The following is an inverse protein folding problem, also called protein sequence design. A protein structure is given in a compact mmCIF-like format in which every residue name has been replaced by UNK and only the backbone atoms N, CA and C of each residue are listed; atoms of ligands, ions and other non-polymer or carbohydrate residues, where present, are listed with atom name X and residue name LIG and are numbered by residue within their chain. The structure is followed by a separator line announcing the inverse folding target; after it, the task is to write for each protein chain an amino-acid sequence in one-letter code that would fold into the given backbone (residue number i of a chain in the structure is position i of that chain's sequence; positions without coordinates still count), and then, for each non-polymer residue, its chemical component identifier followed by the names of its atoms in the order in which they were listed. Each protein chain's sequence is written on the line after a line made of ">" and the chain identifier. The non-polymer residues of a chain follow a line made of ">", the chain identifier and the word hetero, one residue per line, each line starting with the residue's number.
data_IF_516359786012
#
_entry.id   IF_516359786012
#
_cell.length_a   1.000
_cell.length_b   1.000
_cell.length_c   1.000
_cell.angle_alpha   90.00
_cell.angle_beta   90.00
_cell.angle_gamma   90.00
#
_symmetry.space_group_name_H-M   'P 1'
#
loop_
_entity.id
_entity.type
_entity.pdbx_description
1 polymer ?
#
# COMPACT_ATOMS: atom_id res chain seq x y z
N UNK A 1 1.98 12.35 21.26
CA UNK A 1 3.13 11.11 21.72
C UNK A 1 4.37 11.12 20.81
N UNK A 2 5.52 11.32 21.32
CA UNK A 2 6.73 10.90 20.40
C UNK A 2 7.11 9.43 19.87
N UNK A 3 7.13 9.77 18.43
CA UNK A 3 7.27 8.55 17.69
C UNK A 3 8.02 7.30 18.36
N UNK A 4 9.14 8.06 18.96
CA UNK A 4 10.35 7.26 19.78
C UNK A 4 9.70 6.58 20.68
N UNK A 5 8.71 7.30 22.00
CA UNK A 5 8.56 6.68 23.07
C UNK A 5 7.04 5.55 22.76
N UNK A 6 6.25 5.86 21.79
CA UNK A 6 5.55 4.94 20.94
C UNK A 6 6.24 3.02 21.01
N UNK A 7 7.01 3.54 19.78
CA UNK A 7 8.47 2.38 19.01
C UNK A 7 9.00 1.81 20.54
N UNK A 8 9.27 2.68 21.41
CA UNK A 8 9.67 1.65 22.74
C UNK A 8 8.68 1.17 23.88
N UNK A 9 7.01 1.56 23.75
CA UNK A 9 6.38 0.92 24.38
C UNK A 9 5.89 -0.51 23.39
N UNK A 10 6.01 -0.06 22.14
CA UNK A 10 5.40 -1.81 21.36
C UNK A 10 7.24 -2.71 21.78
N UNK A 11 7.92 -2.31 22.12
CA UNK A 11 9.26 -2.73 21.79
C UNK A 11 9.14 -3.55 23.41
N UNK A 12 8.61 -3.06 24.25
CA UNK A 12 8.05 -4.22 25.34
C UNK A 12 7.43 -5.16 25.55
N UNK A 13 6.97 -5.46 24.63
CA UNK A 13 5.75 -6.51 24.27
C UNK A 13 5.56 -8.23 23.79
N UNK A 14 7.11 -8.27 23.09
CA UNK A 14 7.47 -9.30 22.35
C UNK A 14 8.87 -9.67 22.24
N UNK A 15 9.59 -10.72 21.69
CA UNK A 15 11.13 -10.99 21.18
C UNK A 15 10.65 -10.73 19.81
N UNK A 16 9.57 -10.26 19.10
CA UNK A 16 9.91 -9.89 17.99
C UNK A 16 9.60 -8.11 17.77
N UNK A 17 9.89 -7.63 18.57
CA UNK A 17 9.53 -5.66 17.97
C UNK A 17 10.94 -5.34 17.66
N UNK A 18 12.10 -5.69 17.68
CA UNK A 18 12.94 -4.53 16.87
C UNK A 18 12.88 -4.32 15.33
N UNK A 19 12.40 -6.05 14.36
CA UNK A 19 12.29 -5.79 13.05
C UNK A 19 10.93 -4.49 12.91
N UNK A 20 9.91 -4.47 13.50
CA UNK A 20 8.80 -3.64 13.45
C UNK A 20 9.19 -2.48 13.68
N UNK A 21 9.99 -2.00 14.86
CA UNK A 21 10.73 -0.80 15.02
C UNK A 21 11.09 -0.46 14.40
N UNK A 22 12.02 -0.90 13.68
CA UNK A 22 13.26 -0.44 12.53
C UNK A 22 12.27 -0.05 11.22
N UNK A 23 10.82 -1.10 10.99
CA UNK A 23 10.20 -0.78 9.50
C UNK A 23 9.38 0.10 9.83
N UNK A 24 8.94 0.42 10.56
CA UNK A 24 7.65 1.95 11.04
C UNK A 24 8.63 2.94 11.15
N UNK A 25 9.94 3.30 11.62
CA UNK A 25 11.11 4.47 11.35
C UNK A 25 11.34 4.18 10.35
N UNK A 26 12.01 3.50 9.16
CA UNK A 26 12.71 3.54 7.69
C UNK A 26 11.22 3.96 7.35
N UNK A 27 9.94 3.53 7.26
CA UNK A 27 8.75 3.99 6.39
C UNK A 27 8.24 5.27 7.20
N UNK A 28 8.52 5.37 7.89
CA UNK A 28 8.03 6.94 8.67
C UNK A 28 9.06 8.12 8.20
N UNK A 29 10.22 7.91 8.25
CA UNK A 29 11.19 8.76 7.55
C UNK A 29 11.01 9.21 6.00
N UNK A 30 10.50 7.88 5.28
CA UNK A 30 9.93 8.25 3.72
C UNK A 30 8.95 8.48 3.83
N UNK A 31 7.71 8.07 4.27
CA UNK A 31 6.37 8.81 4.38
C UNK A 31 5.37 9.05 5.14
N UNK A 32 5.93 9.47 6.03
CA UNK A 32 5.15 9.91 7.58
C UNK A 32 4.70 11.26 7.15
N UNK A 33 5.16 12.13 6.15
CA UNK A 33 4.81 13.43 6.53
C UNK A 33 3.07 13.44 5.56
N UNK A 34 2.78 12.06 4.76
CA UNK A 34 1.91 11.76 4.31
C UNK A 34 0.52 11.69 5.18
N UNK A 35 0.88 11.58 6.61
CA UNK A 35 -0.23 10.85 7.14
C UNK A 35 -0.38 12.31 8.29
N UNK A 36 -1.83 12.38 8.30
CA UNK A 36 -1.64 13.77 9.38
C UNK A 36 -1.20 13.84 10.87
N UNK A 37 -1.32 12.44 11.39
CA UNK A 37 -0.36 12.06 12.25
C UNK A 37 0.59 10.74 12.34
N UNK A 38 1.12 10.33 13.64
CA UNK A 38 1.99 8.98 13.88
C UNK A 38 0.81 7.94 14.02
N UNK A 39 -0.04 8.28 14.94
CA UNK A 39 -1.03 7.14 14.83
C UNK A 39 -2.21 6.41 13.62
N UNK A 40 -2.24 7.54 12.64
CA UNK A 40 -3.23 6.81 11.53
C UNK A 40 -1.72 6.66 10.38
N UNK A 41 -0.88 6.53 10.62
CA UNK A 41 0.94 6.02 10.32
C UNK A 41 0.59 4.61 10.57
N UNK A 42 0.08 4.46 11.78
CA UNK A 42 0.57 3.12 12.62
C UNK A 42 -0.57 2.39 12.48
N UNK A 43 -2.11 2.72 12.38
CA UNK A 43 -3.30 2.28 11.91
C UNK A 43 -3.19 2.02 10.49
N UNK A 44 -2.31 2.05 9.18
CA UNK A 44 -2.24 1.79 8.18
C UNK A 44 -1.21 0.83 7.94
N UNK A 45 -0.09 1.11 9.02
CA UNK A 45 1.07 -0.17 9.48
C UNK A 45 0.47 -1.37 9.51
N UNK A 46 -0.46 -1.45 10.54
CA UNK A 46 -0.99 -2.54 10.95
C UNK A 46 -1.63 -3.25 9.97
N UNK A 47 -2.34 -3.04 8.65
CA UNK A 47 -2.63 -3.22 7.74
C UNK A 47 -1.81 -3.99 6.89
N UNK A 48 -0.20 -4.33 7.31
CA UNK A 48 0.60 -5.57 6.19
C UNK A 48 0.59 -6.49 7.26
N UNK A 49 0.74 -7.85 6.74
CA UNK A 49 0.72 -9.01 7.40
C UNK A 49 2.26 -9.12 7.93
N UNK A 50 3.16 -8.32 7.63
CA UNK A 50 4.51 -8.37 8.40
C UNK A 50 5.41 -7.00 7.84
N UNK A 51 6.83 -7.20 8.98
CA UNK A 51 7.86 -6.05 8.37
C UNK A 51 8.05 -6.31 7.53
N UNK A 52 8.44 -7.05 7.13
CA UNK A 52 9.16 -7.14 5.58
C UNK A 52 7.97 -6.33 4.21
N UNK A 53 6.81 -6.65 4.35
CA UNK A 53 5.76 -6.63 3.49
C UNK A 53 5.70 -4.62 3.72
N UNK A 54 5.71 -4.35 5.21
CA UNK A 54 5.82 -3.10 5.30
C UNK A 54 6.82 -2.52 4.47
N UNK A 55 8.32 -3.14 4.13
CA UNK A 55 9.55 -2.26 4.18
C UNK A 55 9.48 -2.32 2.47
N UNK A 56 9.08 -3.69 2.10
CA UNK A 56 9.14 -3.48 -0.21
C UNK A 56 8.14 -2.76 0.02
N UNK A 57 6.83 -2.26 0.72
CA UNK A 57 5.73 -1.45 0.12
C UNK A 57 6.50 -0.14 0.34
N UNK A 58 7.09 0.36 1.27
CA UNK A 58 7.57 1.41 1.48
C UNK A 58 8.95 1.84 0.53
N UNK A 59 9.35 0.61 0.01
CA UNK A 59 10.06 0.84 -1.20
C UNK A 59 9.59 1.14 -2.93
N UNK A 60 8.67 1.33 -2.92
CA UNK A 60 7.81 1.19 -3.71
C UNK A 60 7.28 2.87 -4.17
N UNK A 61 7.37 3.89 -3.08
CA UNK A 61 7.30 5.17 -2.90
C UNK A 61 8.62 5.72 -3.60
N UNK A 62 8.53 7.00 -4.24
CA UNK A 62 9.75 7.33 -4.09
C UNK A 62 9.97 8.98 -2.75
N UNK A 63 8.81 9.17 -2.31
CA UNK A 63 8.61 10.20 -1.24
C UNK A 63 7.03 10.01 -0.68
N UNK A 64 7.05 11.32 0.20
CA UNK A 64 5.95 11.06 0.60
C UNK A 64 4.11 11.74 -0.07
N UNK A 65 4.59 12.58 -1.31
CA UNK A 65 3.39 12.87 -2.43
C UNK A 65 2.36 11.54 -3.04
N UNK A 66 3.77 10.41 -3.43
CA UNK A 66 2.90 9.45 -4.18
C UNK A 66 2.46 8.32 -2.65
N UNK A 67 2.53 9.00 -1.72
CA UNK A 67 1.81 7.84 -0.75
C UNK A 67 0.46 8.38 -0.66
N UNK A 68 0.83 10.24 -0.21
CA UNK A 68 -0.63 10.71 -0.02
C UNK A 68 -2.19 10.50 -1.06
N UNK A 69 -1.10 10.65 -2.52
CA UNK A 69 -1.95 10.01 -3.52
C UNK A 69 -2.59 8.62 -3.39
N UNK A 70 -1.81 7.62 -3.49
CA UNK A 70 -2.28 6.42 -3.05
C UNK A 70 -3.57 6.32 -1.81
N UNK A 71 -3.07 6.99 -0.54
CA UNK A 71 -3.74 7.08 0.39
C UNK A 71 -6.05 7.60 -0.15
N UNK A 72 -5.14 8.70 -0.78
CA UNK A 72 -6.57 9.43 -1.35
C UNK A 72 -7.19 8.42 -2.09
N UNK A 73 -6.64 7.63 -3.21
CA UNK A 73 -7.21 6.80 -4.17
C UNK A 73 -8.32 6.13 -3.47
N UNK A 74 -7.14 5.39 -2.45
CA UNK A 74 -7.59 4.32 -1.30
C UNK A 74 -9.14 4.44 -0.66
N UNK A 75 -9.24 6.04 -0.11
CA UNK A 75 -9.93 6.43 0.84
C UNK A 75 -11.30 6.77 -0.59
N UNK A 76 -10.88 7.14 -1.77
CA UNK A 76 -12.33 7.19 -2.75
C UNK A 76 -12.70 6.34 -3.27
N UNK A 77 -12.31 4.62 -3.22
CA UNK A 77 -12.18 3.50 -3.73
C UNK A 77 -13.38 3.18 -2.37
N UNK A 78 -14.33 1.97 -3.02
CA UNK A 78 -14.99 1.07 -2.47
C UNK A 78 -14.17 0.14 -1.61
N UNK A 79 -12.81 -0.12 -1.97
CA UNK A 79 -11.86 -1.18 -1.90
C UNK A 79 -10.92 -1.16 -0.50
N UNK A 80 -11.18 -1.63 0.95
CA UNK A 80 -10.24 -1.26 1.54
C UNK A 80 -8.58 -1.71 1.21
N UNK A 81 -7.97 -0.95 2.22
CA UNK A 81 -6.17 -1.35 1.88
C UNK A 81 -5.52 -2.67 1.44
N UNK A 82 -6.26 -3.34 2.71
CA UNK A 82 -5.47 -4.93 2.31
C UNK A 82 -6.18 -5.13 1.14
N UNK A 83 -7.42 -5.21 0.16
CA UNK A 83 -7.15 -5.15 -0.77
C UNK A 83 -6.07 -4.70 -2.34
N UNK A 84 -6.46 -3.41 -2.21
CA UNK A 84 -5.08 -2.28 -2.80
C UNK A 84 -3.61 -3.04 -2.47
N UNK A 85 -3.19 -3.46 -1.67
CA UNK A 85 -1.88 -3.91 -1.34
C UNK A 85 -1.70 -5.51 -2.07
N UNK A 86 -3.36 -6.20 -1.74
CA UNK A 86 -3.14 -7.31 -2.96
C UNK A 86 -3.35 -7.47 -4.69
N UNK A 87 -4.03 -6.00 -4.93
CA UNK A 87 -4.01 -5.60 -6.15
C UNK A 87 -2.46 -5.12 -6.86
N UNK A 88 -1.71 -3.84 -5.50
CA UNK A 88 -0.09 -4.13 -6.20
C UNK A 88 0.60 -4.96 -6.27
N UNK A 89 0.61 -5.43 -5.50
CA UNK A 89 1.19 -7.47 -5.16
C UNK A 89 1.05 -7.96 -6.52
N UNK A 90 0.08 -8.19 -7.15
CA UNK A 90 -0.35 -8.33 -8.51
C UNK A 90 0.43 -8.19 -9.50
N UNK A 91 0.09 -6.73 -9.84
CA UNK A 91 0.60 -5.85 -10.57
C UNK A 91 2.07 -5.90 -10.74
N UNK A 92 2.56 -6.05 -9.88
CA UNK A 92 3.89 -5.78 -9.52
C UNK A 92 4.70 -6.88 -10.13
N UNK A 93 4.02 -7.86 -9.74
CA UNK A 93 4.09 -9.80 -10.59
C UNK A 93 4.06 -9.69 -11.89
N UNK A 94 2.99 -9.20 -12.40
CA UNK A 94 2.62 -9.19 -13.68
C UNK A 94 3.62 -8.30 -14.39
N UNK A 95 3.96 -7.31 -14.30
CA UNK A 95 4.93 -6.04 -14.97
C UNK A 95 6.17 -6.36 -14.83
N UNK A 96 7.02 -7.18 -13.64
CA UNK A 96 7.77 -8.11 -13.48
C UNK A 96 8.05 -8.88 -14.63
N UNK A 97 7.00 -10.01 -14.40
CA UNK A 97 7.09 -11.31 -15.88
C UNK A 97 7.24 -11.09 -17.00
N UNK A 98 6.19 -9.36 -17.72
CA UNK A 98 6.20 -8.70 -18.83
C UNK A 98 7.56 -7.96 -19.11
N UNK A 99 8.63 -7.86 -18.17
CA UNK A 99 9.70 -7.47 -17.93
C UNK A 99 9.61 -5.89 -18.27
N UNK A 100 8.06 -5.32 -17.60
CA UNK A 100 7.74 -3.73 -17.89
C UNK A 100 8.34 -3.02 -16.71
N UNK A 101 8.02 -1.59 -16.70
CA UNK A 101 7.87 -0.35 -15.65
C UNK A 101 7.30 0.43 -16.03
N UNK A 102 6.54 0.74 -14.92
CA UNK A 102 5.67 1.95 -14.53
C UNK A 102 5.69 2.46 -13.71
N UNK A 103 5.24 3.61 -13.87
CA UNK A 103 5.70 5.30 -12.93
C UNK A 103 4.47 5.01 -11.55
N UNK A 104 4.47 5.10 -10.07
CA UNK A 104 3.53 5.13 -9.28
C UNK A 104 2.04 5.16 -9.35
N UNK A 105 2.33 6.92 -10.51
CA UNK A 105 1.29 7.57 -10.46
C UNK A 105 0.29 6.56 -11.51
N UNK A 106 1.00 6.03 -12.80
CA UNK A 106 0.46 5.22 -13.35
C UNK A 106 -0.53 3.89 -12.50
N UNK A 107 0.67 3.43 -11.95
CA UNK A 107 -0.09 2.27 -11.05
C UNK A 107 -1.16 2.20 -10.23
N UNK A 108 -1.46 3.64 -9.73
CA UNK A 108 -2.31 3.89 -9.03
C UNK A 108 -3.63 4.70 -9.63
N UNK A 109 -3.51 5.21 -10.78
CA UNK A 109 -4.25 5.69 -11.79
C UNK A 109 -4.76 4.34 -12.45
N UNK A 110 -3.94 3.24 -13.04
CA UNK A 110 -4.82 1.86 -13.13
C UNK A 110 -5.30 1.47 -11.95
N UNK A 111 -5.50 0.82 -10.81
CA UNK A 111 -6.02 0.59 -9.89
C UNK A 111 -6.96 1.17 -9.81
N UNK A 112 -7.43 2.51 -9.72
CA UNK A 112 -8.32 3.52 -9.61
C UNK A 112 -9.43 3.29 -10.51
N UNK A 113 -8.83 2.80 -12.00
CA UNK A 113 -9.72 2.59 -13.07
C UNK A 113 -10.83 1.56 -12.83
N UNK A 114 -9.36 0.20 -12.10
CA UNK A 114 -10.18 -0.95 -11.88
C UNK A 114 -11.23 -0.89 -10.55
N UNK A 115 -10.78 -0.19 -9.75
CA UNK A 115 -11.89 0.11 -8.78
C UNK A 115 -13.05 0.73 -9.39
N UNK A 116 -12.81 1.90 -10.30
CA UNK A 116 -14.26 2.43 -10.55
C UNK A 116 -15.04 1.40 -11.12
N UNK A 117 -14.50 0.63 -11.81
CA UNK A 117 -14.97 -0.50 -12.85
C UNK A 117 -16.29 -1.68 -11.72
N UNK A 118 -15.61 -1.88 -10.68
CA UNK A 118 -16.10 -3.13 -9.54
C UNK A 118 -17.95 -1.63 -9.32
N UNK A 119 -17.77 -0.36 -9.06
CA UNK A 119 -18.38 0.14 -8.21
C UNK A 119 -19.80 0.20 -9.00
N UNK A 120 -20.08 -0.64 -10.61
CA UNK A 120 -21.59 -0.74 -10.85
C UNK A 120 -21.88 -2.10 -10.61
N UNK A 121 -21.17 -2.76 -10.02
CA UNK A 121 -21.54 -4.85 -10.11
C UNK A 121 -21.75 -4.44 -8.66
N UNK A 122 -22.95 -6.02 -8.66
CA UNK A 122 -23.55 -6.15 -7.23
C UNK A 122 -23.12 -7.99 -7.58
N UNK A 123 -22.78 -8.53 -6.91
CA UNK A 123 -21.72 -8.08 -5.49
C UNK A 123 -20.71 -7.21 -5.93
N UNK A 124 -20.02 -6.34 -5.70
CA UNK A 124 -18.78 -5.73 -6.26
C UNK A 124 -17.98 -7.18 -5.90
N UNK A 125 -17.43 -7.43 -7.38
CA UNK A 125 -15.59 -8.08 -7.46
C UNK A 125 -14.84 -7.58 -6.57
N UNK A 126 -13.70 -8.40 -6.42
CA UNK A 126 -12.63 -7.95 -5.29
C UNK A 126 -11.24 -6.82 -6.50
N UNK A 127 -11.02 -6.40 -5.87
CA UNK A 127 -10.47 -5.36 -6.81
C UNK A 127 -8.87 -6.56 -7.67
N UNK A 128 -8.44 -7.17 -6.28
CA UNK A 128 -7.36 -7.86 -7.42
C UNK A 128 -7.77 -8.96 -8.59
N UNK A 129 -9.18 -9.54 -8.79
CA UNK A 129 -9.67 -10.16 -9.74
C UNK A 129 -9.79 -9.24 -10.78
N UNK A 130 -10.29 -8.17 -10.93
CA UNK A 130 -10.25 -7.16 -12.00
C UNK A 130 -9.73 -6.62 -12.24
N UNK A 131 -8.26 -6.65 -11.65
CA UNK A 131 -6.83 -6.14 -11.83
C UNK A 131 -6.59 -7.08 -12.43
N UNK A 132 -6.30 -8.64 -12.26
CA UNK A 132 -5.84 -9.76 -13.20
C UNK A 132 -6.55 -9.58 -14.47
N UNK A 133 -7.67 -9.55 -15.02
CA UNK A 133 -8.57 -8.97 -15.56
C UNK A 133 -8.16 -8.37 -16.71
N UNK A 134 -8.01 -7.40 -16.58
CA UNK A 134 -7.68 -5.78 -17.21
C UNK A 134 -6.27 -5.98 -17.76
N UNK A 135 -5.20 -6.57 -16.85
CA UNK A 135 -3.46 -6.87 -16.93
C UNK A 135 -3.83 -7.76 -18.23
N UNK A 136 -4.88 -8.55 -17.96
CA UNK A 136 -4.37 -9.91 -18.79
C UNK A 136 -4.89 -9.77 -20.91
N UNK A 137 -6.08 -8.87 -20.66
CA UNK A 137 -6.68 -8.34 -21.49
C UNK A 137 -6.18 -7.27 -22.67
N UNK A 138 -5.76 -6.27 -21.65
CA UNK A 138 -5.42 -4.72 -22.18
C UNK A 138 -3.58 -4.72 -21.77
N UNK A 139 -3.55 -5.23 -20.52
CA UNK A 139 -1.82 -5.16 -20.11
C UNK A 139 -1.79 -3.91 -19.69
N UNK A 140 -0.41 -3.13 -19.90
CA UNK A 140 -0.56 -2.02 -19.11
C UNK A 140 1.42 -1.36 -19.36
N UNK A 141 1.26 0.10 -19.55
CA UNK A 141 2.39 0.74 -20.31
C UNK A 141 3.32 1.37 -18.97
#
# INVERSE_FOLDING_TARGET
>A
MDFINYASELAKDSSQTKPWAIALEKTWVKVGASFANVESFIHCAKAFPSTDKLLEFSKLFEGAEEMKQLLQAIDDSIHPLNEWLTAFDLMNSWLIQNRRKASMEKRIGYLSCCSKSCANFFPSPKLREVTREMLDLHGMD
#
